data_IF_445924437018
#
_entry.id   IF_445924437018
#
_cell.length_a   1.000
_cell.length_b   1.000
_cell.length_c   1.000
_cell.angle_alpha   90.00
_cell.angle_beta   90.00
_cell.angle_gamma   90.00
#
_symmetry.space_group_name_H-M   'P 1'
#
loop_
_entity.id
_entity.type
_entity.pdbx_description
1 polymer ?
#
# COMPACT_ATOMS: atom_id res chain seq x y z
N UNK A 1 -16.42 -17.27 -18.22
CA UNK A 1 -16.99 -15.73 -18.73
C UNK A 1 -16.21 -14.34 -18.54
N UNK A 2 -15.49 -14.19 -17.03
CA UNK A 2 -15.39 -12.91 -16.95
C UNK A 2 -14.51 -12.33 -18.08
N UNK A 3 -13.55 -12.91 -18.77
CA UNK A 3 -12.32 -12.68 -19.61
C UNK A 3 -12.88 -11.63 -20.81
N UNK A 4 -14.54 -12.52 -21.18
CA UNK A 4 -14.86 -12.36 -22.28
C UNK A 4 -15.90 -10.73 -22.16
N UNK A 5 -15.82 -10.35 -20.91
CA UNK A 5 -16.56 -9.67 -20.70
C UNK A 5 -15.87 -8.25 -20.43
N UNK A 6 -14.69 -8.82 -19.76
CA UNK A 6 -14.02 -7.88 -19.48
C UNK A 6 -13.07 -7.39 -20.91
N UNK A 7 -12.59 -8.37 -22.09
CA UNK A 7 -11.80 -7.90 -23.56
C UNK A 7 -12.65 -7.33 -23.86
N UNK A 8 -14.47 -7.72 -24.00
CA UNK A 8 -15.21 -6.76 -24.87
C UNK A 8 -14.87 -5.31 -24.63
N UNK A 9 -15.01 -4.80 -23.30
CA UNK A 9 -14.72 -3.74 -22.74
C UNK A 9 -13.71 -3.13 -22.98
N UNK A 10 -12.16 -3.82 -22.60
CA UNK A 10 -11.08 -3.28 -23.05
C UNK A 10 -10.89 -2.44 -24.76
N UNK A 11 -11.42 -3.96 -25.67
CA UNK A 11 -11.25 -3.25 -26.63
C UNK A 11 -11.85 -1.83 -27.07
N UNK A 12 -13.02 -1.63 -26.45
CA UNK A 12 -13.63 0.05 -26.83
C UNK A 12 -12.80 0.95 -26.13
N UNK A 13 -11.53 0.95 -25.39
CA UNK A 13 -10.97 1.62 -24.89
C UNK A 13 -9.37 1.84 -25.47
N UNK A 14 -8.59 0.54 -25.51
CA UNK A 14 -7.65 0.51 -26.42
C UNK A 14 -7.57 1.31 -27.80
N UNK A 15 -8.55 1.29 -28.54
CA UNK A 15 -8.55 1.36 -29.69
C UNK A 15 -8.00 0.55 -30.26
N UNK A 16 -6.59 0.79 -31.34
CA UNK A 16 -5.23 0.04 -32.21
C UNK A 16 -4.44 -0.62 -31.33
N UNK A 17 -4.48 -0.37 -30.20
CA UNK A 17 -3.25 -0.98 -29.15
C UNK A 17 -3.59 -2.24 -28.72
N UNK A 18 -2.39 -3.41 -28.52
CA UNK A 18 -2.98 -4.81 -28.39
C UNK A 18 -3.35 -4.86 -27.09
N UNK A 19 -4.24 -5.49 -26.44
CA UNK A 19 -4.56 -5.48 -25.26
C UNK A 19 -3.66 -7.25 -24.71
N UNK A 20 -3.15 -6.35 -23.26
CA UNK A 20 -1.82 -7.02 -22.76
C UNK A 20 -2.79 -8.48 -21.79
N UNK A 21 -2.52 -9.74 -21.73
CA UNK A 21 -2.50 -10.84 -20.74
C UNK A 21 -1.60 -11.16 -20.21
N UNK A 22 -1.66 -11.11 -18.68
CA UNK A 22 -0.68 -11.22 -17.75
C UNK A 22 -0.87 -12.40 -16.86
N UNK A 23 0.32 -13.34 -16.12
CA UNK A 23 0.13 -13.90 -15.23
C UNK A 23 -0.44 -12.80 -14.20
N UNK A 24 -1.41 -13.07 -13.05
CA UNK A 24 -1.28 -12.42 -12.09
C UNK A 24 -0.52 -13.04 -11.00
N UNK A 25 0.31 -11.80 -10.52
CA UNK A 25 1.82 -12.27 -9.24
C UNK A 25 1.11 -12.20 -8.03
N UNK A 26 0.12 -13.29 -7.42
CA UNK A 26 -0.42 -13.33 -6.20
C UNK A 26 0.75 -13.58 -4.64
N UNK A 27 0.29 -12.72 -3.76
CA UNK A 27 1.67 -12.88 -2.83
C UNK A 27 3.13 -11.74 -2.94
N UNK A 28 2.55 -11.28 -4.06
CA UNK A 28 4.32 -10.66 -4.31
C UNK A 28 3.79 -8.88 -4.30
N UNK A 29 5.41 -8.25 -3.71
CA UNK A 29 5.38 -7.44 -3.22
C UNK A 29 6.08 -6.21 -4.02
N UNK A 30 4.75 -5.18 -4.17
CA UNK A 30 5.07 -4.33 -5.59
C UNK A 30 6.06 -3.41 -4.99
N UNK A 31 6.81 -2.27 -6.25
CA UNK A 31 7.93 -1.73 -6.14
C UNK A 31 7.60 -0.50 -7.22
N UNK A 32 8.03 1.07 -6.81
CA UNK A 32 8.08 2.03 -7.48
C UNK A 32 9.49 2.29 -7.61
N UNK A 33 9.94 2.48 -8.55
CA UNK A 33 11.56 3.07 -8.77
C UNK A 33 11.50 4.42 -9.39
N UNK A 34 12.07 5.67 -9.25
CA UNK A 34 12.12 7.13 -9.71
C UNK A 34 13.38 7.06 -9.86
N UNK A 35 13.59 7.10 -10.98
CA UNK A 35 15.11 7.85 -11.31
C UNK A 35 14.83 8.65 -12.42
N UNK A 36 16.44 9.59 -12.52
CA UNK A 36 16.58 10.23 -13.64
C UNK A 36 17.84 10.14 -14.44
N UNK A 37 17.69 9.90 -15.80
CA UNK A 37 18.58 10.00 -16.73
C UNK A 37 19.15 10.74 -17.60
N UNK A 38 20.28 10.68 -18.13
CA UNK A 38 21.01 11.88 -18.96
C UNK A 38 21.35 11.49 -20.65
N UNK A 39 21.10 10.35 -20.57
CA UNK A 39 21.10 9.58 -22.08
C UNK A 39 22.46 8.92 -21.77
N UNK A 40 23.40 8.58 -20.52
CA UNK A 40 24.50 8.11 -20.40
C UNK A 40 24.90 7.77 -18.65
N UNK A 41 24.21 8.25 -17.97
CA UNK A 41 24.18 8.02 -16.78
C UNK A 41 23.14 8.04 -15.97
N UNK A 42 22.83 7.39 -14.71
CA UNK A 42 21.19 7.31 -14.34
C UNK A 42 21.63 7.57 -12.94
N UNK A 43 20.27 7.95 -12.24
CA UNK A 43 20.16 8.59 -10.74
C UNK A 43 19.53 7.91 -10.07
N UNK A 44 19.27 7.01 -9.42
CA UNK A 44 18.21 6.56 -8.78
C UNK A 44 17.73 7.27 -7.94
N UNK A 45 16.54 8.16 -7.69
CA UNK A 45 15.92 9.01 -6.96
C UNK A 45 15.05 8.34 -5.63
N UNK A 46 15.27 7.14 -5.75
CA UNK A 46 14.25 6.61 -4.80
C UNK A 46 13.54 5.06 -5.22
N UNK A 47 13.80 4.04 -4.11
CA UNK A 47 13.09 2.91 -4.27
C UNK A 47 11.53 2.73 -3.13
N UNK A 48 10.46 2.79 -3.63
CA UNK A 48 9.65 2.47 -3.08
C UNK A 48 8.83 1.33 -2.93
N UNK A 49 8.52 0.50 -1.91
CA UNK A 49 8.19 -0.45 -1.56
C UNK A 49 6.22 -0.71 -0.94
N UNK A 50 5.54 -0.92 -1.97
CA UNK A 50 4.19 -0.80 -1.40
C UNK A 50 3.86 -1.80 -0.37
N UNK A 51 2.96 -1.09 0.61
CA UNK A 51 2.49 -1.96 2.03
C UNK A 51 1.40 -3.20 1.22
N UNK A 52 0.29 -2.39 0.28
CA UNK A 52 -0.24 -3.51 -0.49
C UNK A 52 0.55 -4.28 -1.46
N UNK A 53 0.04 -5.64 -1.38
CA UNK A 53 0.66 -6.61 -2.48
C UNK A 53 0.15 -6.26 -4.33
N UNK A 54 0.83 -6.53 -4.81
CA UNK A 54 0.76 -6.55 -6.53
C UNK A 54 -1.03 -7.16 -6.63
N UNK A 55 -1.64 -6.49 -7.71
CA UNK A 55 -2.53 -6.35 -8.17
C UNK A 55 -3.65 -5.34 -7.37
N UNK A 56 -3.11 -4.72 -6.23
CA UNK A 56 -3.62 -3.21 -6.17
C UNK A 56 -3.20 -1.69 -6.68
N UNK A 57 -3.72 -1.77 -7.56
CA UNK A 57 -3.41 0.04 -7.84
C UNK A 57 -2.20 0.87 -7.08
N UNK A 58 -0.90 0.68 -7.65
CA UNK A 58 0.22 1.70 -7.31
C UNK A 58 -0.44 3.54 -6.69
N UNK A 59 -1.10 3.54 -7.25
CA UNK A 59 -2.20 5.17 -6.97
C UNK A 59 -2.48 4.90 -5.22
N UNK A 60 -3.64 3.58 -5.14
CA UNK A 60 -3.89 3.31 -3.65
C UNK A 60 -3.11 2.50 -3.28
N UNK A 61 -2.34 2.16 -3.40
CA UNK A 61 -1.35 1.87 -2.25
C UNK A 61 -0.81 2.89 -1.48
N UNK A 62 -0.47 2.35 -0.27
CA UNK A 62 0.17 3.00 0.81
C UNK A 62 2.05 2.63 0.20
N UNK A 63 2.61 3.40 0.51
CA UNK A 63 4.07 2.97 -0.23
C UNK A 63 5.22 3.57 1.08
N UNK A 64 6.39 2.84 1.31
CA UNK A 64 7.77 3.18 2.25
C UNK A 64 8.67 3.24 1.25
N UNK A 65 8.71 4.55 2.06
CA UNK A 65 10.91 4.79 1.67
C UNK A 65 11.75 4.91 2.48
N UNK A 66 13.04 4.34 2.63
CA UNK A 66 13.01 3.12 2.17
C UNK A 66 12.33 2.24 1.98
N UNK A 67 12.47 1.03 1.41
CA UNK A 67 11.52 -0.59 1.49
C UNK A 67 12.08 -1.17 2.71
N UNK A 68 10.67 -1.54 3.18
CA UNK A 68 10.69 -2.23 4.49
C UNK A 68 10.90 -3.76 4.92
N UNK A 69 10.65 -4.41 3.41
CA UNK A 69 10.66 -5.72 3.08
C UNK A 69 11.31 -6.04 1.78
N UNK A 70 12.40 -6.58 1.94
CA UNK A 70 13.09 -7.06 0.51
C UNK A 70 14.74 -7.38 1.34
N UNK A 71 15.24 -8.38 0.45
CA UNK A 71 16.44 -8.72 0.51
C UNK A 71 17.09 -7.95 -0.18
N UNK A 72 18.58 -7.43 0.05
CA UNK A 72 19.61 -6.31 -0.51
C UNK A 72 20.06 -7.13 -1.86
N UNK A 73 20.26 -8.44 -1.71
CA UNK A 73 20.52 -8.84 -3.46
C UNK A 73 19.30 -8.09 -4.67
N UNK A 74 17.99 -8.94 -4.11
CA UNK A 74 16.85 -8.18 -4.79
C UNK A 74 16.82 -6.57 -4.61
N UNK A 75 16.86 -5.36 -3.73
CA UNK A 75 17.27 -4.21 -4.31
C UNK A 75 18.13 -4.12 -4.66
N UNK A 76 19.54 -4.49 -5.03
CA UNK A 76 20.80 -4.33 -5.77
C UNK A 76 20.39 -4.56 -7.13
N UNK A 77 19.53 -5.61 -7.54
CA UNK A 77 19.04 -6.32 -8.68
C UNK A 77 17.72 -4.90 -9.19
N UNK A 78 17.43 -4.69 -8.45
CA UNK A 78 15.90 -3.26 -8.81
C UNK A 78 16.94 -2.18 -9.48
N UNK A 79 17.98 -2.00 -8.88
CA UNK A 79 18.30 -0.61 -8.78
C UNK A 79 19.20 -1.02 -10.27
N UNK A 80 20.14 -1.97 -10.27
CA UNK A 80 20.47 -2.57 -11.97
C UNK A 80 19.66 -2.37 -13.17
N UNK A 81 19.02 -3.19 -12.61
CA UNK A 81 17.53 -3.24 -13.97
C UNK A 81 17.29 -1.80 -14.35
N UNK A 82 17.05 -0.67 -13.41
CA UNK A 82 16.50 0.43 -13.52
C UNK A 82 17.91 0.97 -14.14
N UNK A 83 19.02 1.09 -14.26
CA UNK A 83 19.83 1.77 -15.18
C UNK A 83 20.00 1.17 -15.98
N UNK A 84 19.94 -0.07 -16.24
CA UNK A 84 19.88 -1.05 -17.76
C UNK A 84 18.94 0.07 -18.68
N UNK A 85 17.40 -0.30 -18.19
CA UNK A 85 16.30 0.07 -18.84
C UNK A 85 16.28 1.59 -19.14
N UNK A 86 16.62 2.70 -18.07
CA UNK A 86 16.72 3.74 -18.93
C UNK A 86 17.92 4.21 -19.73
N UNK A 87 18.76 3.05 -19.62
CA UNK A 87 19.81 3.11 -20.84
C UNK A 87 19.45 2.83 -21.87
N UNK A 88 18.74 1.21 -22.41
CA UNK A 88 18.45 1.44 -23.63
C UNK A 88 16.88 1.71 -24.41
N UNK A 89 16.44 2.38 -23.18
CA UNK A 89 14.99 3.22 -23.78
C UNK A 89 15.11 4.69 -23.59
N UNK A 90 16.77 4.91 -23.73
CA UNK A 90 16.94 6.27 -24.75
C UNK A 90 16.60 7.25 -23.53
N UNK A 91 16.53 7.12 -21.94
CA UNK A 91 15.49 8.29 -21.25
C UNK A 91 16.40 9.24 -21.36
N UNK A 92 15.98 10.51 -21.34
CA UNK A 92 16.43 12.25 -21.19
C UNK A 92 15.42 12.89 -20.24
N UNK A 93 15.68 12.91 -19.25
CA UNK A 93 15.22 13.34 -17.64
C UNK A 93 14.44 12.30 -16.86
N UNK A 94 13.64 12.17 -16.60
CA UNK A 94 12.53 10.62 -15.30
C UNK A 94 11.63 9.83 -16.28
N UNK A 95 12.18 8.76 -15.33
CA UNK A 95 11.65 7.39 -15.54
C UNK A 95 11.13 6.65 -14.47
N UNK A 96 9.76 6.52 -14.42
CA UNK A 96 9.30 5.74 -13.40
C UNK A 96 9.52 4.18 -13.97
N UNK A 97 9.87 3.30 -12.78
CA UNK A 97 9.67 1.65 -13.30
C UNK A 97 9.35 1.09 -12.23
N UNK A 98 7.62 0.05 -12.10
CA UNK A 98 7.20 -0.35 -11.23
C UNK A 98 7.25 -2.31 -11.60
N UNK A 99 7.98 -2.66 -10.31
CA UNK A 99 8.03 -4.03 -10.08
C UNK A 99 7.47 -4.77 -9.18
N UNK A 100 7.64 -6.31 -9.29
CA UNK A 100 7.21 -7.03 -8.60
C UNK A 100 7.99 -8.09 -8.20
N UNK A 101 7.95 -8.39 -7.04
CA UNK A 101 8.80 -9.26 -5.85
C UNK A 101 8.37 -10.64 -5.64
N UNK A 102 8.89 -11.72 -5.77
CA UNK A 102 7.86 -12.48 -5.68
C UNK A 102 8.69 -13.93 -5.37
N UNK A 103 9.06 -14.55 -4.21
CA UNK A 103 9.89 -15.81 -4.07
C UNK A 103 11.19 -15.63 -4.77
N UNK A 104 11.72 -14.37 -4.19
CA UNK A 104 13.75 -14.56 -4.69
C UNK A 104 13.44 -14.07 -6.33
N UNK A 105 12.39 -13.69 -6.52
CA UNK A 105 12.73 -13.36 -8.17
C UNK A 105 12.02 -12.08 -8.52
N UNK A 106 12.72 -11.08 -9.43
CA UNK A 106 12.32 -9.86 -9.34
C UNK A 106 11.55 -9.68 -10.97
N UNK A 107 10.29 -9.55 -11.33
CA UNK A 107 9.74 -8.99 -12.41
C UNK A 107 9.65 -7.43 -12.69
N UNK A 108 9.41 -7.32 -13.75
CA UNK A 108 9.45 -5.92 -14.27
C UNK A 108 7.67 -6.00 -15.08
N UNK A 109 6.87 -4.83 -14.59
CA UNK A 109 5.30 -4.85 -14.86
C UNK A 109 5.08 -3.94 -15.55
N UNK A 110 5.49 -2.32 -15.80
CA UNK A 110 5.67 -1.53 -16.58
C UNK A 110 7.06 -0.59 -16.45
N UNK A 111 7.01 0.31 -17.46
CA UNK A 111 8.22 1.44 -17.79
C UNK A 111 7.55 2.87 -17.92
N UNK A 112 7.43 3.82 -17.18
CA UNK A 112 6.75 5.06 -17.38
C UNK A 112 8.19 5.97 -18.06
N UNK A 113 8.57 6.41 -19.09
CA UNK A 113 9.57 7.42 -19.43
C UNK A 113 9.24 8.54 -19.14
N UNK A 114 8.67 8.98 -17.88
CA UNK A 114 8.20 10.18 -18.11
C UNK A 114 8.15 10.42 -16.20
N UNK A 115 8.28 11.98 -15.84
CA UNK A 115 7.15 12.33 -14.74
C UNK A 115 6.17 11.10 -13.84
N UNK A 116 6.33 10.76 -13.08
CA UNK A 116 5.14 9.66 -12.32
C UNK A 116 4.90 10.72 -11.04
N UNK A 117 3.82 10.02 -10.64
CA UNK A 117 3.27 11.16 -9.26
C UNK A 117 3.57 10.59 -8.21
N UNK A 118 4.29 9.93 -8.08
CA UNK A 118 5.80 9.40 -6.70
C UNK A 118 6.73 10.64 -6.77
N UNK A 119 7.10 11.60 -7.64
CA UNK A 119 8.12 12.24 -7.64
C UNK A 119 8.08 13.15 -6.65
N UNK A 120 7.27 14.21 -6.22
CA UNK A 120 7.11 14.58 -4.87
C UNK A 120 7.39 14.41 -3.98
N UNK A 121 6.90 13.13 -3.55
CA UNK A 121 6.79 11.90 -2.91
C UNK A 121 8.27 11.68 -2.28
N UNK A 122 8.83 11.44 -3.35
CA UNK A 122 10.49 10.84 -3.60
C UNK A 122 11.20 12.33 -3.56
N UNK A 123 10.64 13.21 -3.88
CA UNK A 123 11.39 14.72 -3.75
C UNK A 123 11.67 15.08 -2.36
N UNK A 124 10.60 15.02 -1.73
CA UNK A 124 10.42 15.74 -0.24
C UNK A 124 11.23 14.61 0.67
N UNK A 125 11.37 13.28 0.42
CA UNK A 125 11.73 12.26 1.39
C UNK A 125 13.26 12.40 1.53
N UNK A 126 13.91 12.46 -0.23
CA UNK A 126 15.18 12.61 -0.30
C UNK A 126 15.90 13.76 -0.35
N UNK A 127 15.27 14.88 -0.18
CA UNK A 127 15.33 16.06 -0.64
C UNK A 127 16.40 16.73 -1.97
N UNK A 128 15.90 15.71 -2.93
CA UNK A 128 16.53 16.22 -4.39
C UNK A 128 15.12 16.41 -5.13
N UNK A 129 15.53 17.67 -5.56
CA UNK A 129 14.31 18.59 -6.60
C UNK A 129 14.27 17.77 -8.13
N UNK A 130 14.05 16.31 -8.10
CA UNK A 130 14.15 15.34 -8.88
C UNK A 130 13.41 16.02 -10.42
N UNK A 131 12.17 16.80 -10.32
CA UNK A 131 11.58 17.64 -11.91
C UNK A 131 12.37 18.51 -12.46
N UNK A 132 13.24 19.24 -11.12
CA UNK A 132 13.65 20.43 -11.90
C UNK A 132 14.91 19.97 -12.23
N UNK A 133 15.84 19.28 -11.85
CA UNK A 133 17.10 18.72 -12.29
C UNK A 133 16.57 18.02 -13.65
N UNK A 134 15.49 17.08 -14.12
CA UNK A 134 15.02 16.66 -15.44
C UNK A 134 14.50 17.56 -16.46
N UNK A 135 14.01 18.80 -15.72
CA UNK A 135 13.95 19.86 -16.90
C UNK A 135 14.87 20.53 -17.39
N UNK A 136 16.19 20.38 -16.42
CA UNK A 136 17.54 20.94 -16.82
C UNK A 136 18.23 20.15 -17.66
N UNK A 137 18.02 18.73 -17.54
CA UNK A 137 18.80 17.61 -18.40
C UNK A 137 17.92 18.12 -19.63
N UNK A 138 16.80 17.85 -19.94
CA UNK A 138 16.20 18.11 -21.16
C UNK A 138 16.26 19.32 -22.03
N UNK A 139 16.92 20.41 -21.43
CA UNK A 139 17.81 21.13 -21.90
C UNK A 139 19.40 21.00 -22.02
N UNK A 140 19.80 19.78 -21.57
CA UNK A 140 21.51 19.98 -22.02
C UNK A 140 22.34 19.70 -20.97
N UNK A 141 21.77 19.62 -19.86
CA UNK A 141 22.19 19.63 -18.12
C UNK A 141 22.81 17.72 -18.09
N UNK A 142 23.88 17.65 -18.00
CA UNK A 142 24.36 16.30 -16.86
C UNK A 142 24.39 16.09 -16.14
N UNK A 143 24.40 14.60 -15.43
CA UNK A 143 23.88 14.14 -13.85
C UNK A 143 24.81 15.18 -13.35
N UNK A 144 25.98 14.65 -14.14
CA UNK A 144 27.94 15.26 -13.17
C UNK A 144 27.50 16.76 -12.93
N UNK A 145 26.70 17.50 -13.09
CA UNK A 145 26.79 19.15 -12.92
C UNK A 145 25.70 19.08 -11.49
N UNK A 146 24.97 18.22 -11.10
CA UNK A 146 24.60 18.27 -9.72
C UNK A 146 25.45 17.24 -8.17
N UNK A 147 24.92 17.94 -7.70
CA UNK A 147 25.25 16.83 -6.36
C UNK A 147 24.18 16.10 -6.27
N UNK A 148 24.12 14.53 -6.41
CA UNK A 148 23.16 13.47 -6.37
C UNK A 148 23.89 12.93 -5.41
N UNK A 149 23.65 12.95 -3.85
CA UNK A 149 23.44 11.88 -3.02
C UNK A 149 22.83 10.07 -2.77
N UNK A 150 23.73 9.04 -2.64
CA UNK A 150 22.91 7.77 -2.57
C UNK A 150 21.18 8.09 -2.71
N UNK A 151 20.29 7.56 -2.80
CA UNK A 151 18.65 7.69 -2.68
C UNK A 151 18.21 7.14 -1.08
N UNK A 152 19.41 6.47 -0.49
CA UNK A 152 19.19 5.64 0.63
C UNK A 152 19.84 5.87 1.74
N UNK A 153 20.45 7.23 1.49
CA UNK A 153 21.57 7.70 2.16
C UNK A 153 20.82 8.58 3.81
N UNK A 154 19.60 8.64 3.76
CA UNK A 154 18.67 9.19 5.07
C UNK A 154 18.33 8.31 5.98
N UNK A 155 18.05 9.22 6.98
CA UNK A 155 17.81 8.39 8.38
C UNK A 155 16.60 8.64 8.84
N UNK A 156 15.63 8.77 7.79
CA UNK A 156 14.00 8.48 8.53
C UNK A 156 13.44 7.38 7.50
N UNK A 157 12.18 7.14 7.73
CA UNK A 157 11.53 6.48 7.05
C UNK A 157 10.55 7.94 6.42
N UNK A 158 9.59 7.97 5.47
CA UNK A 158 8.47 8.03 4.89
C UNK A 158 7.56 7.39 4.23
N UNK A 159 6.76 7.58 4.63
CA UNK A 159 5.22 6.49 4.24
C UNK A 159 4.23 7.11 3.53
N UNK A 160 3.87 7.23 2.43
CA UNK A 160 2.89 7.81 1.20
C UNK A 160 1.83 6.70 1.43
N UNK A 161 0.46 7.79 1.84
CA UNK A 161 -0.86 6.97 2.42
C UNK A 161 -1.89 7.35 0.74
N UNK A 162 -2.54 6.83 0.59
CA UNK A 162 -3.93 7.38 -0.33
C UNK A 162 -4.99 7.77 0.64
N UNK A 163 -5.48 9.03 0.07
CA UNK A 163 -6.43 9.59 0.20
C UNK A 163 -8.00 8.97 -0.15
N UNK A 164 -8.84 8.13 0.15
CA UNK A 164 -9.67 7.61 -0.87
C UNK A 164 -10.63 8.48 -0.69
N UNK A 165 -11.80 8.52 -1.57
CA UNK A 165 -13.06 9.26 -1.37
C UNK A 165 -14.60 8.64 -1.26
N UNK A 166 -14.26 7.79 -0.37
CA UNK A 166 -15.67 6.52 -0.15
C UNK A 166 -16.75 7.00 0.62
N UNK A 167 -16.26 8.26 1.47
CA UNK A 167 -17.33 9.14 1.95
C UNK A 167 -18.09 9.93 1.79
N UNK A 168 -17.63 10.48 -0.16
CA UNK A 168 -18.77 10.91 -0.89
C UNK A 168 -19.56 10.17 -2.00
N UNK A 169 -18.86 8.61 -1.93
CA UNK A 169 -19.89 7.64 -2.54
C UNK A 169 -20.23 6.38 -2.00
N UNK A 170 -21.12 6.71 -0.84
CA UNK A 170 -21.07 5.60 0.17
C UNK A 170 -21.56 3.89 -0.53
N UNK A 171 -22.18 3.69 -1.64
CA UNK A 171 -22.80 3.05 -2.40
C UNK A 171 -21.50 1.83 -2.69
N UNK A 172 -20.21 2.58 -3.01
CA UNK A 172 -19.34 2.44 -3.91
C UNK A 172 -18.50 1.32 -3.21
N UNK A 173 -17.92 0.35 -3.45
CA UNK A 173 -16.87 -0.57 -3.08
C UNK A 173 -15.75 -0.02 -2.83
N UNK A 174 -15.64 -0.68 -1.20
CA UNK A 174 -14.36 -0.14 -0.46
C UNK A 174 -13.17 -1.08 -0.92
N UNK A 175 -13.46 -1.87 -1.41
CA UNK A 175 -12.37 -2.92 -1.78
C UNK A 175 -11.86 -2.59 -3.10
N UNK A 176 -9.66 -2.43 -2.67
CA UNK A 176 -9.15 -1.70 -3.29
C UNK A 176 -8.97 -3.04 -4.50
N UNK A 177 -8.18 -2.42 -5.60
CA UNK A 177 -8.69 -2.74 -7.11
C UNK A 177 -7.18 -2.54 -7.75
N UNK A 178 -6.92 -3.28 -9.20
CA UNK A 178 -6.07 -2.84 -9.99
C UNK A 178 -6.82 -1.55 -10.69
N UNK A 179 -7.51 -0.78 -10.09
CA UNK A 179 -7.84 0.43 -10.63
C UNK A 179 -8.15 1.34 -10.28
N UNK A 180 -7.27 2.34 -10.16
CA UNK A 180 -7.26 3.46 -9.23
C UNK A 180 -8.76 4.39 -8.93
N UNK A 181 -8.99 4.12 -7.54
CA UNK A 181 -9.98 5.68 -6.80
C UNK A 181 -9.32 6.50 -6.27
N UNK A 182 -8.52 6.46 -5.67
CA UNK A 182 -7.74 7.68 -4.95
C UNK A 182 -7.62 8.78 -5.55
N UNK A 183 -7.63 10.02 -4.56
CA UNK A 183 -8.04 11.41 -5.58
C UNK A 183 -6.67 11.93 -4.53
N UNK A 184 -6.18 11.68 -3.71
CA UNK A 184 -5.35 12.89 -3.33
C UNK A 184 -4.19 11.57 -2.27
N UNK A 185 -3.21 12.10 -1.56
CA UNK A 185 -1.70 11.86 -0.99
C UNK A 185 -1.72 12.61 0.32
N UNK A 186 -1.43 11.51 1.29
CA UNK A 186 -0.55 12.08 2.28
C UNK A 186 0.76 11.32 2.87
N UNK A 187 1.62 12.72 3.38
CA UNK A 187 2.93 11.97 3.38
C UNK A 187 3.12 11.79 5.56
N UNK A 188 3.80 10.36 5.82
CA UNK A 188 3.82 10.57 7.03
C UNK A 188 5.44 10.06 7.37
N UNK A 189 6.43 11.21 7.95
CA UNK A 189 7.85 11.04 8.28
C UNK A 189 8.30 10.98 9.36
N UNK A 190 9.05 10.00 9.93
CA UNK A 190 9.61 9.70 10.93
C UNK A 190 11.24 8.81 10.78
N UNK A 191 11.53 8.57 12.59
CA UNK A 191 12.67 7.56 12.11
C UNK A 191 12.30 6.23 12.22
N UNK A 192 11.17 6.16 12.35
CA UNK A 192 10.69 4.28 12.11
C UNK A 192 9.70 4.33 11.27
N UNK A 193 9.52 3.28 10.84
CA UNK A 193 8.25 2.63 10.24
C UNK A 193 6.57 2.47 10.60
N UNK A 194 6.41 2.17 11.57
CA UNK A 194 5.56 2.43 12.70
C UNK A 194 4.64 3.69 12.77
N UNK A 195 5.84 4.67 13.59
CA UNK A 195 5.29 6.03 13.46
C UNK A 195 5.28 6.84 12.16
N UNK A 196 5.39 6.49 11.04
CA UNK A 196 5.72 7.14 10.24
C UNK A 196 4.18 6.89 9.42
N UNK A 197 4.14 5.49 9.54
CA UNK A 197 2.66 4.60 8.99
C UNK A 197 1.29 5.17 9.74
N UNK A 198 1.65 5.24 10.68
CA UNK A 198 0.82 6.17 12.15
C UNK A 198 0.27 7.66 11.55
N UNK A 199 1.37 8.37 10.93
CA UNK A 199 1.21 9.63 10.90
C UNK A 199 0.55 9.90 9.48
N UNK A 200 0.68 8.95 8.47
CA UNK A 200 0.44 8.70 7.46
C UNK A 200 -1.10 8.39 7.63
N UNK A 201 -1.55 7.54 8.17
CA UNK A 201 -3.08 6.93 8.44
C UNK A 201 -3.82 7.90 9.49
N UNK A 202 -3.00 8.77 10.30
CA UNK A 202 -3.88 9.71 10.83
C UNK A 202 -4.21 10.93 9.78
N UNK A 203 -3.01 11.44 8.76
CA UNK A 203 -3.18 12.26 7.91
C UNK A 203 -4.09 11.84 6.38
N UNK A 204 -4.16 10.66 6.77
CA UNK A 204 -5.53 10.19 5.48
C UNK A 204 -6.87 10.18 5.77
N UNK A 205 -7.05 10.92 7.20
CA UNK A 205 -8.72 10.32 7.74
C UNK A 205 -9.18 9.59 9.03
N UNK A 206 -8.18 8.75 8.85
CA UNK A 206 -8.42 7.47 9.78
C UNK A 206 -8.05 7.95 11.61
N UNK A 207 -8.88 7.44 12.02
CA UNK A 207 -8.72 7.25 13.23
C UNK A 207 -8.40 5.90 14.22
N UNK A 208 -6.72 6.44 14.97
CA UNK A 208 -6.09 5.19 15.41
C UNK A 208 -7.14 4.96 16.92
N UNK A 209 -7.53 3.78 17.01
CA UNK A 209 -7.87 3.61 18.99
C UNK A 209 -7.03 2.31 19.34
N UNK A 210 -6.32 3.04 20.11
CA UNK A 210 -5.55 2.34 21.03
C UNK A 210 -5.97 1.26 22.21
N UNK A 211 -7.45 1.21 22.23
CA UNK A 211 -8.14 -0.13 22.30
C UNK A 211 -9.56 -0.33 22.27
N UNK A 212 -10.23 -1.36 22.48
CA UNK A 212 -10.99 -1.68 21.73
C UNK A 212 -11.80 -3.23 21.38
N UNK A 213 -12.21 -3.30 20.19
CA UNK A 213 -12.45 -4.52 19.60
C UNK A 213 -12.27 -4.72 18.22
N UNK A 214 -11.22 -5.71 17.81
CA UNK A 214 -10.94 -5.75 16.20
C UNK A 214 -12.01 -6.96 16.00
N UNK A 215 -12.52 -6.61 14.70
CA UNK A 215 -13.47 -7.82 14.02
C UNK A 215 -12.56 -8.07 12.91
N UNK A 216 -12.26 -9.78 12.73
CA UNK A 216 -11.38 -10.74 11.70
C UNK A 216 -12.06 -11.20 11.08
N UNK A 217 -12.04 -10.76 9.55
CA UNK A 217 -12.86 -11.97 8.72
C UNK A 217 -11.86 -12.09 7.43
N UNK A 218 -11.45 -13.16 7.13
CA UNK A 218 -9.70 -13.61 7.23
C UNK A 218 -10.23 -14.67 6.06
N UNK A 219 -9.97 -14.08 4.55
CA UNK A 219 -9.73 -15.39 3.71
C UNK A 219 -9.25 -16.56 3.79
N UNK A 220 -9.56 -18.30 2.92
CA UNK A 220 -8.67 -19.58 3.51
C UNK A 220 -7.03 -19.23 3.34
N UNK A 221 -6.67 -18.83 2.32
CA UNK A 221 -5.10 -18.67 2.14
C UNK A 221 -4.38 -17.58 3.42
N UNK A 222 -5.08 -16.32 3.37
CA UNK A 222 -4.40 -15.69 4.66
C UNK A 222 -4.47 -15.95 5.75
N UNK A 223 -5.20 -17.25 6.51
CA UNK A 223 -5.44 -17.44 7.81
C UNK A 223 -4.41 -17.48 8.39
N UNK A 224 -3.63 -18.26 8.16
CA UNK A 224 -2.35 -18.73 9.06
C UNK A 224 -0.91 -17.82 8.88
N UNK A 225 -1.27 -16.60 8.05
CA UNK A 225 -0.25 -15.65 8.17
C UNK A 225 -1.59 -13.86 8.79
N UNK A 226 -2.53 -14.36 9.36
CA UNK A 226 -3.24 -13.63 10.16
C UNK A 226 -2.75 -13.87 11.84
N UNK A 227 -2.80 -14.99 12.10
CA UNK A 227 -2.78 -16.13 13.21
C UNK A 227 -1.25 -14.59 14.18
N UNK A 228 -0.17 -14.19 13.94
CA UNK A 228 0.51 -13.25 14.38
C UNK A 228 -0.06 -11.96 14.33
N UNK A 229 -0.71 -11.42 13.51
CA UNK A 229 -1.49 -9.73 13.53
C UNK A 229 -2.48 -10.31 14.73
N UNK A 230 -3.19 -11.52 15.06
CA UNK A 230 -4.52 -11.21 15.71
C UNK A 230 -3.61 -11.30 17.32
N UNK A 231 -2.52 -12.42 17.15
CA UNK A 231 -1.63 -12.17 18.50
C UNK A 231 -0.54 -10.85 18.94
N UNK A 232 -0.71 -10.53 18.07
CA UNK A 232 -0.13 -9.52 18.31
C UNK A 232 -1.21 -7.93 18.91
N UNK A 233 -2.06 -8.17 18.51
CA UNK A 233 -3.40 -6.99 18.86
C UNK A 233 -4.12 -7.61 20.24
N UNK A 234 -3.74 -9.13 20.71
CA UNK A 234 -4.15 -9.54 21.44
C UNK A 234 -3.34 -8.78 22.86
N UNK A 235 -2.25 -9.44 22.66
CA UNK A 235 -0.56 -8.53 23.37
C UNK A 235 -0.53 -7.21 23.70
N UNK A 236 -1.39 -6.32 22.50
CA UNK A 236 -1.80 -4.70 22.72
C UNK A 236 -2.91 -4.26 23.24
N UNK A 237 -3.73 -5.77 24.05
CA UNK A 237 -5.02 -5.25 25.04
C UNK A 237 -6.13 -5.26 24.16
N UNK A 238 -6.05 -5.94 22.65
CA UNK A 238 -7.91 -5.67 22.26
C UNK A 238 -8.38 -6.51 22.19
N UNK A 239 -10.03 -6.76 22.36
CA UNK A 239 -10.85 -7.59 22.20
C UNK A 239 -10.41 -8.29 20.02
N UNK A 240 -10.88 -9.49 20.08
CA UNK A 240 -11.30 -9.93 19.10
C UNK A 240 -12.21 -10.65 18.90
N UNK A 241 -13.19 -10.49 17.98
CA UNK A 241 -13.98 -11.24 17.17
C UNK A 241 -14.40 -11.35 15.88
N UNK A 242 -14.24 -12.45 15.39
CA UNK A 242 -14.26 -13.08 14.18
C UNK A 242 -15.04 -13.71 13.26
N UNK A 243 -15.44 -14.01 12.22
CA UNK A 243 -16.31 -14.63 11.60
C UNK A 243 -16.00 -16.27 11.82
N UNK A 244 -17.22 -17.46 11.94
CA UNK A 244 -16.71 -18.74 12.29
C UNK A 244 -15.15 -19.29 11.70
N UNK A 245 -15.15 -19.30 10.69
CA UNK A 245 -14.27 -19.74 9.55
C UNK A 245 -12.77 -19.19 10.65
N UNK A 246 -12.79 -17.62 10.26
CA UNK A 246 -11.41 -17.57 10.98
C UNK A 246 -11.52 -17.40 12.63
N UNK A 247 -12.63 -17.70 13.17
CA UNK A 247 -12.58 -18.10 14.93
C UNK A 247 -12.26 -19.25 15.01
N UNK A 248 -12.36 -20.12 14.15
CA UNK A 248 -11.64 -21.52 14.57
C UNK A 248 -10.82 -21.81 14.68
N UNK A 249 -10.03 -20.89 13.84
CA UNK A 249 -8.68 -21.29 12.85
C UNK A 249 -7.92 -20.57 14.28
N UNK A 250 -8.19 -19.20 14.51
CA UNK A 250 -7.64 -18.38 16.02
C UNK A 250 -7.81 -18.76 17.42
N UNK A 251 -8.63 -19.72 17.58
CA UNK A 251 -8.79 -20.75 18.55
C UNK A 251 -7.82 -21.88 18.86
N UNK A 252 -7.96 -22.67 17.68
CA UNK A 252 -6.75 -23.81 17.76
C UNK A 252 -5.34 -23.27 17.97
N UNK A 253 -5.34 -22.00 17.39
CA UNK A 253 -3.63 -21.59 17.54
C UNK A 253 -3.68 -20.20 19.14
N UNK A 254 -4.69 -20.97 19.55
CA UNK A 254 -3.98 -20.56 21.18
C UNK A 254 -4.78 -18.70 21.44
N UNK A 255 -5.45 -18.37 20.23
CA UNK A 255 -5.92 -17.12 20.80
C UNK A 255 -7.40 -17.28 21.06
N UNK A 256 -7.80 -16.47 22.19
CA UNK A 256 -9.40 -16.60 22.43
C UNK A 256 -10.10 -15.61 21.60
N UNK A 257 -11.03 -15.86 21.23
CA UNK A 257 -11.31 -15.15 19.79
C UNK A 257 -13.16 -15.85 20.05
N UNK A 258 -14.10 -14.43 20.10
CA UNK A 258 -15.63 -14.86 19.82
C UNK A 258 -16.07 -15.08 18.49
N UNK A 259 -16.79 -15.79 18.22
CA UNK A 259 -17.24 -15.71 16.86
C UNK A 259 -18.65 -15.17 16.72
N UNK A 260 -18.43 -14.38 15.41
CA UNK A 260 -19.76 -13.15 15.18
C UNK A 260 -20.08 -13.37 13.60
N UNK A 261 -21.78 -13.56 13.67
CA UNK A 261 -22.41 -13.82 12.42
C UNK A 261 -21.78 -12.72 10.68
N UNK A 262 -22.01 -13.22 10.09
CA UNK A 262 -21.37 -12.52 8.80
C UNK A 262 -22.91 -12.16 8.95
N UNK A 263 -23.55 -11.04 7.84
CA UNK A 263 -24.49 -10.30 7.67
C UNK A 263 -25.48 -11.28 6.89
N UNK A 264 -25.28 -12.17 6.22
CA UNK A 264 -26.42 -13.61 5.75
C UNK A 264 -26.55 -14.43 6.51
N UNK A 265 -25.71 -14.58 7.61
CA UNK A 265 -25.77 -15.61 8.64
C UNK A 265 -26.52 -15.70 9.79
N UNK A 266 -27.10 -15.06 10.34
CA UNK A 266 -28.12 -14.52 11.66
C UNK A 266 -27.68 -13.68 12.35
N UNK A 267 -28.27 -13.42 13.15
CA UNK A 267 -28.62 -11.89 14.16
C UNK A 267 -27.99 -12.21 15.93
N UNK A 268 -27.41 -11.71 16.38
CA UNK A 268 -26.82 -10.36 16.25
C UNK A 268 -25.49 -11.03 15.43
N UNK A 269 -25.39 -9.83 13.98
CA UNK A 269 -24.33 -10.01 13.05
C UNK A 269 -23.14 -8.60 13.21
N UNK A 270 -22.41 -8.84 12.24
CA UNK A 270 -21.40 -7.97 12.28
C UNK A 270 -21.62 -6.30 12.10
N UNK A 271 -22.78 -6.04 11.28
CA UNK A 271 -23.41 -5.03 11.16
C UNK A 271 -23.89 -4.42 12.30
N UNK A 272 -24.70 -5.41 13.64
CA UNK A 272 -25.19 -4.89 14.70
C UNK A 272 -24.33 -4.40 15.58
N UNK A 273 -22.73 -4.99 15.89
CA UNK A 273 -22.01 -4.33 16.20
C UNK A 273 -21.16 -3.46 16.01
N UNK A 274 -21.07 -3.15 14.69
CA UNK A 274 -20.23 -1.71 13.95
C UNK A 274 -21.60 -0.52 14.43
N UNK A 275 -22.66 -1.07 14.40
CA UNK A 275 -23.90 0.05 14.72
C UNK A 275 -24.07 0.53 15.76
N UNK A 276 -24.01 -0.79 17.00
CA UNK A 276 -23.62 0.08 18.21
C UNK A 276 -22.11 0.64 18.80
N UNK A 277 -21.05 0.64 18.00
CA UNK A 277 -20.30 1.00 18.01
C UNK A 277 -19.03 0.48 19.25
N UNK A 278 -19.81 -1.17 18.76
CA UNK A 278 -18.61 -2.01 19.77
C UNK A 278 -17.31 -2.28 19.44
N UNK A 279 -17.33 -2.16 17.77
CA UNK A 279 -16.21 -2.51 16.75
C UNK A 279 -15.44 -1.20 16.85
N UNK A 280 -13.90 -1.17 16.71
CA UNK A 280 -12.97 0.19 16.61
C UNK A 280 -12.00 -0.07 15.42
N UNK A 281 -11.88 -1.30 14.99
CA UNK A 281 -11.36 -1.65 13.61
C UNK A 281 -11.88 -2.96 12.96
N UNK A 282 -11.60 -3.15 11.86
CA UNK A 282 -11.94 -4.32 10.93
C UNK A 282 -11.20 -4.95 9.84
N UNK A 283 -10.71 -6.00 10.25
CA UNK A 283 -9.64 -6.41 8.95
C UNK A 283 -10.58 -7.74 8.41
N UNK A 284 -10.85 -7.48 7.39
CA UNK A 284 -11.33 -8.09 5.92
C UNK A 284 -10.64 -8.49 4.84
N UNK A 285 -10.12 -9.24 4.47
CA UNK A 285 -9.51 -9.90 3.29
C UNK A 285 -10.55 -10.25 2.03
N UNK A 286 -10.86 -9.74 1.54
CA UNK A 286 -11.72 -10.74 0.65
C UNK A 286 -10.95 -11.69 -0.38
N UNK A 287 -12.03 -13.00 -1.35
CA UNK A 287 -11.59 -13.72 -2.04
C UNK A 287 -12.71 -13.89 -3.01
N UNK A 288 -12.18 -13.90 -4.38
CA UNK A 288 -13.90 -14.35 -4.97
C UNK A 288 -14.29 -12.82 -5.41
N UNK A 289 -15.64 -13.44 -6.44
CA UNK A 289 -17.20 -12.58 -6.63
C UNK A 289 -18.43 -13.09 -5.57
N UNK A 290 -18.18 -14.10 -4.65
CA UNK A 290 -19.23 -14.52 -4.33
C UNK A 290 -19.54 -14.35 -2.39
N UNK A 291 -18.35 -13.91 -2.06
CA UNK A 291 -17.95 -13.33 -0.79
C UNK A 291 -18.33 -11.83 -0.48
N UNK A 292 -18.32 -10.93 -2.11
CA UNK A 292 -18.49 -9.61 -1.77
C UNK A 292 -19.92 -8.30 -1.33
N UNK A 293 -21.09 -9.45 -1.47
CA UNK A 293 -22.24 -8.75 -0.35
C UNK A 293 -22.14 -8.70 0.83
N UNK A 294 -21.49 -9.36 2.01
CA UNK A 294 -21.47 -8.92 3.40
C UNK A 294 -20.18 -8.32 3.41
N UNK A 295 -18.65 -8.59 2.59
CA UNK A 295 -17.98 -7.65 2.86
C UNK A 295 -18.32 -6.18 2.36
N UNK A 296 -19.04 -6.18 1.25
CA UNK A 296 -19.27 -4.90 0.85
C UNK A 296 -20.14 -4.24 2.00
N UNK A 297 -21.24 -4.83 2.78
CA UNK A 297 -22.13 -4.37 3.48
C UNK A 297 -21.09 -3.87 4.63
N UNK A 298 -20.22 -4.34 5.26
CA UNK A 298 -19.37 -4.11 6.38
C UNK A 298 -18.28 -2.96 5.81
N UNK A 299 -18.30 -3.09 4.86
CA UNK A 299 -17.14 -1.65 3.85
C UNK A 299 -17.90 -0.62 4.50
N UNK A 300 -19.44 -0.61 4.08
CA UNK A 300 -20.34 0.42 4.30
C UNK A 300 -20.69 0.87 5.56
N UNK A 301 -20.80 0.34 6.22
CA UNK A 301 -21.01 0.06 8.11
C UNK A 301 -19.31 1.10 8.20
N UNK A 302 -18.45 0.66 8.12
CA UNK A 302 -17.22 1.08 8.74
C UNK A 302 -17.30 2.81 8.03
N UNK A 303 -17.44 3.32 7.03
CA UNK A 303 -17.29 4.17 6.55
C UNK A 303 -18.36 5.16 7.12
N UNK A 304 -19.46 4.52 7.32
CA UNK A 304 -20.36 5.35 7.86
C UNK A 304 -19.98 5.70 9.17
N UNK A 305 -19.49 4.85 10.19
CA UNK A 305 -19.01 4.98 11.51
C UNK A 305 -17.43 5.32 11.52
N UNK A 306 -16.66 6.16 10.47
CA UNK A 306 -15.08 6.06 10.48
C UNK A 306 -14.33 5.41 11.15
N UNK A 307 -14.96 3.96 11.06
CA UNK A 307 -13.86 2.88 11.46
C UNK A 307 -13.00 2.36 10.26
N UNK A 308 -11.85 2.17 10.51
CA UNK A 308 -11.00 1.78 9.83
C UNK A 308 -11.08 0.33 9.49
N UNK A 309 -11.14 0.32 8.13
CA UNK A 309 -11.39 -0.89 7.48
C UNK A 309 -10.39 -1.43 7.01
N UNK A 310 -9.39 -2.25 7.33
CA UNK A 310 -8.14 -2.52 6.39
C UNK A 310 -8.83 -3.80 5.65
N UNK A 311 -8.00 -4.00 4.39
CA UNK A 311 -8.59 -4.86 3.25
C UNK A 311 -7.51 -6.02 3.15
N UNK A 312 -6.21 -5.66 3.39
CA UNK A 312 -5.22 -6.65 3.48
C UNK A 312 -4.06 -6.95 4.65
N UNK A 313 -3.62 -8.25 4.41
CA UNK A 313 -2.90 -8.70 5.80
C UNK A 313 -1.69 -7.75 5.90
N UNK A 314 -0.78 -7.18 4.53
CA UNK A 314 0.12 -6.50 4.92
C UNK A 314 -0.47 -5.19 5.28
N UNK A 315 -0.75 -4.59 5.02
CA UNK A 315 -1.74 -3.36 5.65
C UNK A 315 -1.95 -3.64 7.24
N UNK A 316 -2.97 -4.74 7.22
CA UNK A 316 -2.96 -4.97 8.67
C UNK A 316 -2.17 -5.12 10.06
N UNK A 317 -0.77 -5.72 8.82
CA UNK A 317 0.85 -5.62 9.71
C UNK A 317 1.32 -3.96 10.25
N UNK A 318 1.37 -3.60 8.80
CA UNK A 318 1.35 -2.05 8.98
C UNK A 318 0.63 -1.30 10.52
N UNK A 319 -0.52 -1.31 10.66
CA UNK A 319 -1.51 -0.91 10.98
C UNK A 319 -1.14 -1.71 12.83
N UNK A 320 -1.13 -2.51 12.77
CA UNK A 320 -0.31 -3.09 14.26
C UNK A 320 1.20 -2.51 15.00
N UNK A 321 1.98 -2.12 14.29
CA UNK A 321 3.58 -1.28 13.88
C UNK A 321 3.15 -0.07 14.57
N UNK A 322 2.32 0.90 13.88
CA UNK A 322 1.84 2.07 13.70
C UNK A 322 0.68 2.39 15.15
N UNK A 323 0.02 1.49 15.67
CA UNK A 323 0.12 1.24 17.16
C UNK A 323 0.37 0.90 18.06
N UNK A 324 1.52 0.13 17.82
CA UNK A 324 2.56 -0.03 18.93
C UNK A 324 3.24 1.40 19.16
N UNK A 325 3.15 1.91 18.31
CA UNK A 325 4.03 3.81 18.74
C UNK A 325 2.76 4.15 19.36
N UNK A 326 2.68 4.14 20.66
CA UNK A 326 2.43 4.91 21.46
C UNK A 326 3.17 5.97 22.06
N UNK A 327 4.29 6.49 20.94
CA UNK A 327 4.43 7.79 21.65
C UNK A 327 4.03 8.97 21.71
N UNK A 328 4.29 10.18 22.15
CA UNK A 328 3.74 11.55 21.81
C UNK A 328 4.26 12.34 21.02
N UNK A 329 2.70 12.78 20.27
CA UNK A 329 3.06 13.34 19.01
C UNK A 329 4.18 14.35 19.01
N UNK A 330 5.37 14.28 18.00
CA UNK A 330 6.42 15.25 18.43
C UNK A 330 6.37 15.25 16.48
N UNK A 331 6.93 17.15 16.30
CA UNK A 331 6.45 17.39 15.10
C UNK A 331 7.85 18.16 14.67
N UNK A 332 8.65 17.70 13.43
CA UNK A 332 9.33 17.93 12.84
C UNK A 332 9.44 18.85 11.34
N UNK A 333 10.11 20.11 11.51
CA UNK A 333 9.79 20.92 9.47
C UNK A 333 10.59 19.69 8.84
N UNK A 334 10.29 20.27 7.57
CA UNK A 334 10.69 19.05 6.27
C UNK A 334 12.61 19.10 6.21
N UNK A 335 13.20 20.74 6.99
CA UNK A 335 14.32 21.26 6.87
C UNK A 335 15.07 20.59 8.16
N UNK A 336 14.41 20.30 8.82
CA UNK A 336 14.85 19.82 9.80
C UNK A 336 15.32 18.35 9.68
N UNK A 337 14.86 17.63 9.02
CA UNK A 337 14.67 16.35 8.43
C UNK A 337 15.96 16.06 7.33
N UNK A 338 16.27 17.39 6.80
CA UNK A 338 17.26 17.83 6.06
C UNK A 338 18.85 18.17 6.35
N UNK A 339 18.85 18.82 7.18
CA UNK A 339 19.90 19.02 8.19
C UNK A 339 20.72 18.92 8.66
#
# INVERSE_FOLDING_TARGET
NDLKTYVAKAALVSGDHPILIDDFLEDAFEFDVDALCDGEEVHVGGVMQHIEEAGIHSGDSACVLPPYRIKTDALDQIVRITNDLAIELNVLGLINIQFAYKEGKIYVLEVNPRASRTIPFVSKTTNIPLARIAAQIATGKKLKDFNLPPWDMHNHVAVKEAVLPFNKFPEESIFLSPEMKSTGEVMGISNTFGESFKRAIISSGNKIFYKGTVFFSINDPDKMNAIPIARDLQELGYNIVATEGTSKELNRNGIPVETVFKVGEGRPNILDHIMNNEIQMVINTPLGSKSRYDEEAIGRACIQKGIMAITTLSGANAAVRAIRSRKKKTVRSIQSYHS
#
